data_IF_339082046650
#
_entry.id   IF_339082046650
#
_cell.length_a   1.000
_cell.length_b   1.000
_cell.length_c   1.000
_cell.angle_alpha   90.00
_cell.angle_beta   90.00
_cell.angle_gamma   90.00
#
_symmetry.space_group_name_H-M   'P 1'
#
loop_
_entity.id
_entity.type
_entity.pdbx_description
1 polymer ?
#
# COMPACT_ATOMS: atom_id res chain seq x y z
N UNK A 1 33.44 12.74 8.71
CA UNK A 1 33.16 12.59 7.06
C UNK A 1 31.56 11.73 7.05
N UNK A 2 30.17 11.98 7.61
CA UNK A 2 29.06 11.81 7.87
C UNK A 2 28.01 11.68 6.59
N UNK A 3 28.19 11.91 5.43
CA UNK A 3 27.25 12.23 4.52
C UNK A 3 26.14 10.67 4.32
N UNK A 4 25.25 10.22 5.96
CA UNK A 4 24.50 9.67 5.85
C UNK A 4 23.44 10.37 5.01
N UNK A 5 23.67 10.02 3.60
CA UNK A 5 22.21 10.46 2.69
C UNK A 5 20.85 9.39 3.32
N UNK A 6 19.74 9.57 3.76
CA UNK A 6 18.70 9.46 4.48
C UNK A 6 18.43 8.33 3.00
N UNK A 7 18.58 7.13 3.15
CA UNK A 7 17.90 5.52 2.56
C UNK A 7 16.65 6.48 2.27
N UNK A 8 16.97 6.37 0.57
CA UNK A 8 15.93 7.11 -0.02
C UNK A 8 14.76 5.95 0.21
N UNK A 9 13.90 5.90 1.23
CA UNK A 9 13.01 5.03 1.54
C UNK A 9 12.04 4.78 0.67
N UNK A 10 11.92 3.23 -0.29
CA UNK A 10 10.87 3.27 -1.73
C UNK A 10 9.69 3.28 -0.61
N UNK A 11 8.91 4.22 -0.62
CA UNK A 11 7.18 4.46 -0.83
C UNK A 11 7.03 3.18 -1.44
N UNK A 12 6.09 1.78 -0.38
CA UNK A 12 5.75 1.01 -0.43
C UNK A 12 4.04 1.16 -1.22
N UNK A 13 3.48 0.02 -1.54
CA UNK A 13 1.86 -0.45 -1.77
C UNK A 13 1.59 -1.28 -0.79
N UNK A 14 0.61 -0.89 0.16
CA UNK A 14 -0.10 -2.16 1.32
C UNK A 14 -1.10 -2.52 0.61
N UNK A 15 -1.47 -3.57 0.60
CA UNK A 15 -2.70 -4.23 -0.42
C UNK A 15 -3.29 -4.81 1.23
N UNK A 16 -4.77 -4.53 1.39
CA UNK A 16 -5.76 -4.91 2.59
C UNK A 16 -6.71 -5.77 1.62
N UNK A 17 -6.78 -7.26 1.84
CA UNK A 17 -8.19 -7.90 1.37
C UNK A 17 -8.15 -9.11 1.97
N UNK A 18 -9.04 -9.45 2.28
CA UNK A 18 -9.47 -11.20 2.78
C UNK A 18 -9.26 -12.26 1.76
N UNK A 19 -9.25 -12.02 0.53
CA UNK A 19 -8.92 -12.88 -0.65
C UNK A 19 -7.68 -13.07 -1.32
N UNK A 20 -6.82 -14.26 -0.52
CA UNK A 20 -6.01 -14.19 -0.60
C UNK A 20 -5.30 -14.60 -2.52
N UNK A 21 -5.99 -15.05 -3.12
CA UNK A 21 -5.57 -15.00 -4.73
C UNK A 21 -5.96 -13.73 -5.21
N UNK A 22 -6.42 -12.50 -4.69
CA UNK A 22 -6.31 -11.44 -5.02
C UNK A 22 -5.37 -10.88 -4.75
N UNK A 23 -4.59 -10.70 -2.81
CA UNK A 23 -3.39 -10.64 -2.47
C UNK A 23 -2.53 -10.88 -3.76
N UNK A 24 -2.23 -12.37 -3.68
CA UNK A 24 -1.33 -13.28 -4.59
C UNK A 24 -1.05 -12.30 -6.12
N UNK A 25 -2.05 -12.12 -6.71
CA UNK A 25 -2.35 -12.05 -8.31
C UNK A 25 -1.75 -10.33 -8.16
N UNK A 26 -2.11 -9.52 -7.04
CA UNK A 26 -2.16 -8.01 -7.02
C UNK A 26 -0.72 -7.91 -6.49
N UNK A 27 -0.14 -8.39 -5.77
CA UNK A 27 1.02 -8.23 -5.33
C UNK A 27 2.21 -8.84 -6.47
N UNK A 28 2.09 -10.14 -6.97
CA UNK A 28 2.64 -10.08 -8.13
C UNK A 28 2.99 -9.44 -9.65
N UNK A 29 1.51 -8.67 -9.74
CA UNK A 29 1.28 -7.86 -11.00
C UNK A 29 2.00 -6.24 -10.42
N UNK A 30 2.29 -6.00 -9.29
CA UNK A 30 2.61 -4.55 -9.08
C UNK A 30 4.26 -4.56 -8.82
N UNK A 31 5.10 -5.94 -7.92
CA UNK A 31 6.20 -6.54 -7.73
C UNK A 31 6.77 -6.66 -9.15
N UNK A 32 5.72 -6.66 -10.31
CA UNK A 32 6.59 -6.82 -11.62
C UNK A 32 6.85 -5.99 -12.26
N UNK A 33 6.40 -4.71 -11.78
CA UNK A 33 6.39 -3.22 -12.49
C UNK A 33 7.51 -2.61 -11.23
N UNK A 34 8.16 -3.44 -10.51
CA UNK A 34 9.50 -2.45 -9.59
C UNK A 34 8.77 -1.77 -8.14
N UNK A 35 7.16 -2.29 -7.64
CA UNK A 35 6.72 -1.20 -7.07
C UNK A 35 7.08 -2.49 -5.41
N UNK A 36 7.60 -2.08 -4.52
CA UNK A 36 7.56 -2.58 -3.25
C UNK A 36 6.21 -2.91 -2.25
N UNK A 37 5.82 -4.34 -2.57
CA UNK A 37 4.26 -4.38 -1.98
C UNK A 37 4.06 -5.28 -1.00
N UNK A 38 3.67 -4.93 0.14
CA UNK A 38 3.03 -6.04 1.08
C UNK A 38 1.44 -5.87 1.14
N UNK A 39 0.98 -7.35 1.88
CA UNK A 39 -0.02 -7.95 1.64
C UNK A 39 -0.48 -7.31 3.19
N UNK A 40 -1.80 -7.36 3.75
CA UNK A 40 -2.38 -7.71 4.51
C UNK A 40 -3.83 -8.24 4.70
N UNK A 41 -4.18 -9.70 5.29
CA UNK A 41 -5.50 -9.80 5.29
C UNK A 41 -6.77 -9.24 6.33
N UNK A 42 -6.08 -8.62 7.35
CA UNK A 42 -7.07 -7.85 8.32
C UNK A 42 -6.96 -6.07 8.45
N UNK A 43 -7.49 -5.94 8.86
CA UNK A 43 -7.24 -4.62 8.93
C UNK A 43 -6.34 -4.17 10.37
N UNK A 44 -6.23 -5.14 11.23
CA UNK A 44 -5.15 -4.88 12.02
C UNK A 44 -4.25 -5.37 11.31
N UNK A 45 -3.62 -6.22 10.66
CA UNK A 45 -2.39 -6.69 10.00
C UNK A 45 -2.32 -5.42 9.13
N UNK A 46 -2.77 -4.24 8.55
CA UNK A 46 -2.62 -3.21 7.57
C UNK A 46 -2.31 -2.33 8.65
N UNK A 47 -2.64 -2.07 10.21
CA UNK A 47 -2.24 -1.09 10.74
C UNK A 47 -0.39 -1.37 11.03
N UNK A 48 -0.85 -2.65 11.51
CA UNK A 48 1.16 -2.83 11.95
C UNK A 48 2.03 -2.51 10.63
N UNK A 49 1.47 -3.24 9.80
CA UNK A 49 2.37 -2.79 8.25
C UNK A 49 2.56 -1.30 8.01
N UNK A 50 1.65 -0.16 8.55
CA UNK A 50 1.95 1.25 8.40
C UNK A 50 2.55 1.65 9.36
N UNK A 51 2.67 0.99 10.68
CA UNK A 51 3.62 1.74 11.80
C UNK A 51 5.16 0.88 11.26
N UNK A 52 4.87 -0.20 10.87
CA UNK A 52 6.72 -0.51 10.75
C UNK A 52 7.35 0.07 9.75
N UNK A 53 6.90 0.47 8.07
CA UNK A 53 7.47 0.89 7.28
C UNK A 53 6.83 1.47 6.40
N UNK A 54 7.27 2.81 6.19
CA UNK A 54 6.98 3.62 5.39
C UNK A 54 6.15 3.67 3.94
N UNK A 55 4.89 3.25 3.80
CA UNK A 55 3.48 3.04 2.93
C UNK A 55 3.48 4.54 2.34
N UNK A 56 3.60 4.36 0.78
CA UNK A 56 2.56 5.79 0.08
C UNK A 56 1.04 5.88 -0.61
N UNK A 57 0.81 4.20 -0.35
CA UNK A 57 -0.74 3.58 -1.09
C UNK A 57 -0.85 2.65 -0.28
N UNK A 58 -2.48 2.75 -0.08
CA UNK A 58 -3.43 2.07 0.30
C UNK A 58 -4.15 1.20 -0.48
N UNK A 59 -3.89 0.14 -1.01
CA UNK A 59 -5.48 -0.62 -1.37
C UNK A 59 -6.27 -1.00 -0.58
N UNK A 60 -7.68 -0.73 -0.54
CA UNK A 60 -8.53 -2.07 -0.17
C UNK A 60 -10.02 -2.04 -0.61
N UNK A 61 -10.28 -2.91 -0.09
CA UNK A 61 -12.15 -2.55 -0.02
C UNK A 61 -12.47 -1.99 0.68
N UNK A 62 -13.96 -1.17 0.69
CA UNK A 62 -14.13 0.04 1.94
C UNK A 62 -14.47 -0.53 2.89
N UNK A 63 -14.49 -0.16 4.20
CA UNK A 63 -14.85 -0.69 5.20
C UNK A 63 -15.29 0.33 6.17
N UNK A 64 -16.34 -0.04 7.62
CA UNK A 64 -15.98 1.38 8.64
C UNK A 64 -15.03 1.08 9.31
N UNK A 65 -13.91 0.14 9.25
CA UNK A 65 -13.13 0.00 10.08
C UNK A 65 -11.60 0.32 9.20
N UNK A 66 -11.51 0.18 7.88
CA UNK A 66 -10.84 1.45 7.29
C UNK A 66 -11.30 2.36 7.45
N UNK A 67 -11.91 3.27 7.10
CA UNK A 67 -12.32 4.38 7.76
C UNK A 67 -11.32 4.80 8.76
N UNK A 68 -11.55 4.21 9.83
CA UNK A 68 -10.82 4.58 11.40
C UNK A 68 -9.47 4.45 11.59
N UNK A 69 -9.23 3.29 10.65
CA UNK A 69 -7.41 3.39 9.85
C UNK A 69 -7.03 4.85 9.42
N UNK A 70 -7.72 4.73 8.02
CA UNK A 70 -7.42 6.02 6.91
C UNK A 70 -7.24 7.21 7.87
N UNK A 71 -8.33 8.08 8.24
CA UNK A 71 -8.02 9.25 9.47
C UNK A 71 -6.89 9.33 10.18
N UNK A 72 -6.04 8.38 11.03
CA UNK A 72 -4.90 8.43 11.94
C UNK A 72 -3.75 8.55 10.22
N UNK A 73 -3.87 8.30 9.17
CA UNK A 73 -2.68 8.16 8.31
C UNK A 73 -2.78 9.23 7.08
N UNK A 74 -3.44 10.57 7.40
CA UNK A 74 -3.53 11.48 6.23
C UNK A 74 -2.66 11.64 5.56
N UNK A 75 -1.33 11.16 5.17
CA UNK A 75 -0.26 11.23 4.43
C UNK A 75 -0.58 9.71 3.11
N UNK A 76 -1.01 9.11 3.55
CA UNK A 76 -1.82 7.84 2.71
C UNK A 76 -2.48 8.02 2.05
N UNK A 77 -2.30 7.81 0.68
CA UNK A 77 -3.15 7.87 -0.66
C UNK A 77 -4.21 6.45 -0.61
N UNK A 78 -5.55 6.57 -0.26
CA UNK A 78 -5.83 5.16 0.17
C UNK A 78 -6.82 4.82 -1.63
N UNK A 79 -6.97 4.30 -2.08
CA UNK A 79 -7.67 3.63 -3.63
C UNK A 79 -8.62 2.31 -3.18
N UNK A 80 -9.46 2.23 -3.98
CA UNK A 80 -10.29 0.92 -3.87
C UNK A 80 -9.89 0.09 -4.56
N UNK A 81 -9.84 -1.15 -4.20
CA UNK A 81 -9.59 -2.51 -4.54
C UNK A 81 -9.61 -2.50 -5.95
N UNK A 82 -11.35 -1.85 -6.53
CA UNK A 82 -11.34 -1.64 -8.56
C UNK A 82 -10.15 -0.98 -9.09
N UNK A 83 -9.01 -0.05 -8.30
CA UNK A 83 -7.82 0.77 -8.40
C UNK A 83 -7.03 0.33 -9.31
N UNK A 84 -6.64 -1.07 -8.83
CA UNK A 84 -5.36 -1.77 -9.33
C UNK A 84 -5.99 -2.96 -10.21
N UNK A 85 -7.19 -3.27 -10.15
CA UNK A 85 -7.85 -4.04 -11.27
C UNK A 85 -7.64 -3.38 -12.53
N UNK A 86 -8.29 -1.94 -12.94
CA UNK A 86 -8.59 -1.43 -14.10
C UNK A 86 -7.22 -0.69 -14.25
N UNK A 87 -6.55 -0.12 -13.45
CA UNK A 87 -4.95 0.40 -13.56
C UNK A 87 -3.91 -0.09 -12.96
N UNK A 88 -3.29 -1.28 -12.54
CA UNK A 88 -2.19 -1.64 -11.97
C UNK A 88 -0.99 -0.01 -11.84
N UNK A 89 -0.66 0.50 -12.58
CA UNK A 89 0.12 1.94 -13.22
C UNK A 89 -0.34 2.79 -12.39
N UNK A 90 -1.56 3.26 -12.36
CA UNK A 90 -2.40 4.36 -11.34
C UNK A 90 -1.53 4.19 -10.21
N UNK A 91 -1.69 2.97 -9.94
CA UNK A 91 -1.44 3.06 -7.82
C UNK A 91 0.23 2.79 -8.03
N UNK A 92 0.87 2.53 -9.17
CA UNK A 92 2.42 2.74 -9.03
C UNK A 92 2.54 4.40 -8.96
N UNK A 93 1.79 5.21 -9.84
CA UNK A 93 2.27 6.12 -10.45
C UNK A 93 1.63 7.02 -9.15
N UNK A 94 0.55 7.00 -8.31
CA UNK A 94 0.56 7.00 -6.50
C UNK A 94 1.68 7.49 -5.88
N UNK A 95 2.08 5.94 -5.97
CA UNK A 95 2.84 5.58 -4.88
C UNK A 95 4.34 6.53 -5.01
N UNK A 96 4.49 6.48 -6.06
CA UNK A 96 6.01 7.47 -6.29
C UNK A 96 5.75 8.81 -6.06
N UNK A 97 4.30 9.59 -5.98
CA UNK A 97 4.23 10.61 -5.79
C UNK A 97 4.62 10.95 -4.18
N UNK A 98 3.66 10.17 -3.71
CA UNK A 98 3.81 10.74 -2.33
C UNK A 98 4.90 10.42 -1.62
#
# INVERSE_FOLDING_TARGET
MHDGMPDGSVLGVLIVDQEEAFLDEAARVLRSIGVPVRVARTPLAAVWALEREPVAVVVCDWSPLVDQVRDQYPGVQWLPRAAIVRDPVAAVRAARRA
#
